data_IF_032805032177
#
_entry.id   IF_032805032177
#
_cell.length_a   1.000
_cell.length_b   1.000
_cell.length_c   1.000
_cell.angle_alpha   90.00
_cell.angle_beta   90.00
_cell.angle_gamma   90.00
#
_symmetry.space_group_name_H-M   'P 1'
#
loop_
_entity.id
_entity.type
_entity.pdbx_description
1 polymer ?
#
# COMPACT_ATOMS: atom_id res chain seq x y z
N UNK A 1 -16.59 15.81 -2.07
CA UNK A 1 -16.21 14.86 -2.77
C UNK A 1 -16.26 13.56 -2.70
N UNK A 2 -16.19 12.58 -3.15
CA UNK A 2 -16.66 10.87 -2.94
C UNK A 2 -15.58 10.22 -2.53
N UNK A 3 -15.71 9.23 -1.43
CA UNK A 3 -15.12 7.99 -1.20
C UNK A 3 -15.25 6.90 -1.77
N UNK A 4 -14.19 6.11 -2.77
CA UNK A 4 -14.40 5.07 -3.63
C UNK A 4 -13.36 3.72 -2.90
N UNK A 5 -14.06 2.26 -3.60
CA UNK A 5 -12.81 1.56 -3.07
C UNK A 5 -12.15 1.18 -4.93
N UNK A 6 -10.67 0.78 -4.78
CA UNK A 6 -10.49 0.27 -5.74
C UNK A 6 -11.10 -1.57 -5.86
N UNK A 7 -11.34 -1.64 -6.81
CA UNK A 7 -11.76 -3.27 -7.52
C UNK A 7 -10.79 -3.95 -8.18
N UNK A 8 -9.59 -3.44 -8.78
CA UNK A 8 -8.45 -3.67 -9.53
C UNK A 8 -7.63 -2.89 -9.17
N UNK A 9 -6.21 -3.75 -9.62
CA UNK A 9 -5.04 -3.50 -9.22
C UNK A 9 -4.75 -2.47 -10.53
N UNK A 10 -4.14 -1.35 -10.00
CA UNK A 10 -3.62 -0.31 -11.53
C UNK A 10 -2.69 -0.60 -11.91
N UNK A 11 -2.31 -0.43 -13.26
CA UNK A 11 -1.03 -0.83 -13.52
C UNK A 11 0.16 0.55 -13.26
N UNK A 12 1.10 -0.30 -13.32
CA UNK A 12 1.91 0.41 -12.36
C UNK A 12 2.28 1.47 -13.84
N UNK A 13 2.94 2.38 -12.90
CA UNK A 13 3.02 3.99 -14.34
C UNK A 13 1.18 4.87 -14.42
N UNK A 14 0.65 4.08 -13.88
CA UNK A 14 -0.77 4.44 -13.57
C UNK A 14 -0.96 6.23 -12.39
N UNK A 15 -0.88 7.47 -12.40
CA UNK A 15 -0.78 8.09 -11.50
C UNK A 15 -2.07 8.84 -11.59
N UNK A 16 -2.77 9.41 -10.25
CA UNK A 16 -3.61 10.17 -10.18
C UNK A 16 -2.95 11.47 -9.14
N UNK A 17 -3.03 12.43 -10.19
CA UNK A 17 -2.63 13.94 -9.76
C UNK A 17 -0.97 13.76 -9.45
N UNK A 18 0.09 12.74 -10.31
CA UNK A 18 1.35 12.25 -9.88
C UNK A 18 1.41 11.60 -8.64
N UNK A 19 0.04 10.94 -7.78
CA UNK A 19 0.60 9.94 -6.70
C UNK A 19 -0.24 8.92 -7.45
N UNK A 20 0.63 7.35 -7.08
CA UNK A 20 -0.13 6.02 -7.61
C UNK A 20 -1.21 5.83 -6.74
N UNK A 21 -2.12 4.75 -7.93
CA UNK A 21 -3.57 4.58 -7.43
C UNK A 21 -2.93 3.96 -6.13
N UNK A 22 -3.83 3.68 -4.98
CA UNK A 22 -4.26 3.06 -4.16
C UNK A 22 -4.15 1.30 -4.85
N UNK A 23 -3.88 0.32 -3.34
CA UNK A 23 -3.99 -1.21 -4.13
C UNK A 23 -5.71 -1.63 -4.12
N UNK A 24 -5.65 -2.52 -4.86
CA UNK A 24 -7.14 -2.98 -4.62
C UNK A 24 -7.46 -3.21 -3.38
N UNK A 25 -9.32 -3.27 -3.16
CA UNK A 25 -9.63 -3.22 -1.63
C UNK A 25 -8.64 -2.07 -1.20
N UNK A 26 -7.97 -0.88 -1.65
CA UNK A 26 -8.20 0.33 -0.52
C UNK A 26 -8.98 1.73 -0.83
N UNK A 27 -9.14 2.21 -0.04
CA UNK A 27 -10.39 3.37 -0.16
C UNK A 27 -9.53 4.23 -0.47
N UNK A 28 -10.35 5.31 -1.60
CA UNK A 28 -9.64 6.45 -2.13
C UNK A 28 -10.19 7.70 -1.72
N UNK A 29 -10.37 8.95 -1.75
CA UNK A 29 -11.25 9.98 -1.85
C UNK A 29 -11.05 10.61 -3.19
N UNK A 30 -11.78 11.00 -4.22
CA UNK A 30 -11.19 12.01 -5.28
C UNK A 30 -13.14 12.84 -5.58
N UNK A 31 -12.89 13.93 -6.66
CA UNK A 31 -13.94 14.55 -6.80
C UNK A 31 -15.26 13.41 -7.31
N UNK A 32 -15.98 13.86 -6.99
CA UNK A 32 -17.34 13.27 -7.68
C UNK A 32 -17.62 13.09 -8.79
N UNK A 33 -17.57 13.82 -9.88
CA UNK A 33 -17.36 13.59 -11.05
C UNK A 33 -16.21 12.22 -11.49
N UNK A 34 -15.51 12.23 -10.83
CA UNK A 34 -14.15 11.11 -11.18
C UNK A 34 -14.21 9.83 -10.51
N UNK A 35 -14.67 10.07 -9.55
CA UNK A 35 -15.22 9.20 -8.34
C UNK A 35 -16.35 8.38 -9.22
N UNK A 36 -17.20 8.57 -9.81
CA UNK A 36 -18.75 7.96 -10.60
C UNK A 36 -18.35 7.80 -11.90
N UNK A 37 -17.22 8.39 -12.73
CA UNK A 37 -16.13 7.40 -13.98
C UNK A 37 -15.96 6.13 -13.55
N UNK A 38 -15.40 6.42 -12.27
CA UNK A 38 -14.53 5.03 -11.78
C UNK A 38 -15.91 3.73 -11.33
N UNK A 39 -16.50 3.98 -11.08
CA UNK A 39 -17.47 3.18 -10.66
C UNK A 39 -18.36 2.53 -12.01
N UNK A 40 -18.58 3.66 -12.85
CA UNK A 40 -19.13 3.15 -13.63
C UNK A 40 -18.81 2.36 -14.91
N UNK A 41 -17.03 2.62 -14.93
CA UNK A 41 -16.15 1.53 -15.46
C UNK A 41 -15.61 0.54 -14.60
N UNK A 42 -16.43 -0.40 -13.49
CA UNK A 42 -15.91 -1.06 -12.85
C UNK A 42 -14.63 -1.35 -12.30
N UNK A 43 -14.05 0.18 -12.25
CA UNK A 43 -12.75 -0.02 -11.29
C UNK A 43 -12.59 0.31 -10.32
N UNK A 44 -13.67 0.47 -9.59
CA UNK A 44 -14.06 0.83 -8.41
C UNK A 44 -15.36 0.68 -7.63
N UNK A 45 -15.70 1.00 -6.39
CA UNK A 45 -16.89 1.00 -5.91
C UNK A 45 -17.59 1.67 -4.95
N UNK A 46 -18.65 2.40 -4.97
CA UNK A 46 -18.44 3.42 -3.82
C UNK A 46 -18.35 2.80 -2.49
N UNK A 47 -18.16 4.01 -1.60
CA UNK A 47 -17.62 3.65 -0.01
C UNK A 47 -18.55 4.41 0.60
N UNK A 48 -19.51 4.19 1.41
CA UNK A 48 -20.57 4.81 2.25
C UNK A 48 -19.48 5.56 3.46
N UNK A 49 -19.80 6.51 3.70
CA UNK A 49 -18.53 7.20 4.75
C UNK A 49 -18.71 6.96 6.26
N UNK A 50 -19.80 6.74 6.57
CA UNK A 50 -19.89 5.61 7.97
C UNK A 50 -19.51 4.41 8.25
N UNK A 51 -18.83 3.83 6.76
CA UNK A 51 -17.76 2.76 7.38
C UNK A 51 -16.11 3.07 7.44
N UNK A 52 -16.16 4.32 7.29
CA UNK A 52 -14.58 4.70 7.77
C UNK A 52 -13.51 4.02 9.07
N UNK A 53 -14.55 3.19 9.71
CA UNK A 53 -13.50 3.24 11.43
C UNK A 53 -13.05 1.44 11.15
N UNK A 54 -12.65 1.03 9.85
CA UNK A 54 -12.60 -0.30 10.20
C UNK A 54 -11.00 -0.79 8.87
N UNK A 55 -10.92 0.16 8.33
CA UNK A 55 -9.56 -0.02 7.56
C UNK A 55 -7.92 0.25 7.21
N UNK A 56 -7.99 1.02 8.82
CA UNK A 56 -6.80 1.60 8.73
C UNK A 56 -5.36 0.16 9.56
N UNK A 57 -6.05 -0.75 9.10
CA UNK A 57 -5.38 -2.24 9.79
C UNK A 57 -4.65 -2.68 8.81
N UNK A 58 -4.03 -2.65 7.43
CA UNK A 58 -3.39 -2.78 7.00
C UNK A 58 -2.63 -2.31 6.12
N UNK A 59 -1.22 -1.67 6.40
CA UNK A 59 0.07 -1.68 5.44
C UNK A 59 0.39 -3.09 5.41
N UNK A 60 0.99 -3.80 4.18
CA UNK A 60 2.16 -3.72 3.99
C UNK A 60 3.20 -3.36 3.14
N UNK A 61 3.97 -2.17 3.23
CA UNK A 61 5.58 -2.33 3.33
C UNK A 61 5.39 -2.92 1.72
N UNK A 62 5.13 -2.68 0.45
CA UNK A 62 5.47 -3.36 -0.92
C UNK A 62 6.78 -2.36 -0.95
N UNK A 63 8.16 -2.91 -0.35
CA UNK A 63 9.51 -1.80 -1.34
C UNK A 63 9.86 -3.18 -1.02
N UNK A 64 10.07 -4.47 -1.10
CA UNK A 64 11.62 -5.73 -1.17
C UNK A 64 12.50 -5.24 -1.12
N UNK A 65 13.96 -5.56 -0.43
CA UNK A 65 14.60 -6.95 -0.41
C UNK A 65 15.07 -6.89 1.01
N UNK A 66 14.61 -8.56 1.55
CA UNK A 66 15.85 -8.78 2.57
C UNK A 66 16.66 -9.76 2.06
N UNK A 67 17.75 -9.28 2.32
CA UNK A 67 19.41 -9.55 1.96
C UNK A 67 19.61 -10.62 3.68
N UNK A 68 19.05 -11.95 3.34
CA UNK A 68 19.74 -12.97 3.88
C UNK A 68 20.95 -13.14 3.86
N UNK A 69 22.12 -12.30 4.38
CA UNK A 69 23.47 -13.34 4.11
C UNK A 69 24.03 -12.62 5.46
N UNK A 70 24.75 -13.83 6.60
CA UNK A 70 25.80 -13.88 7.47
C UNK A 70 25.88 -13.17 8.59
N UNK A 71 24.51 -13.67 9.51
CA UNK A 71 24.46 -14.51 10.54
C UNK A 71 25.72 -15.42 10.98
N UNK A 72 26.99 -15.47 10.68
CA UNK A 72 27.97 -16.25 11.15
C UNK A 72 28.71 -15.46 12.45
N UNK A 73 27.95 -15.33 13.70
CA UNK A 73 29.11 -15.05 14.82
C UNK A 73 29.90 -16.38 15.06
N UNK A 74 30.76 -15.86 16.05
CA UNK A 74 31.52 -14.95 16.68
C UNK A 74 32.68 -15.93 17.02
N UNK A 75 34.44 -14.66 17.23
CA UNK A 75 35.23 -15.12 17.93
C UNK A 75 36.31 -13.92 18.32
N UNK A 76 36.21 -13.87 19.89
CA UNK A 76 36.85 -12.38 20.54
C UNK A 76 37.61 -13.50 21.16
N UNK A 77 39.72 -13.20 20.79
CA UNK A 77 40.44 -13.29 21.29
C UNK A 77 40.33 -12.11 22.36
N UNK A 78 40.47 -12.70 24.09
CA UNK A 78 40.47 -11.89 25.02
C UNK A 78 41.87 -12.62 25.12
N UNK A 79 42.58 -11.34 25.62
CA UNK A 79 44.40 -11.31 26.71
C UNK A 79 44.99 -12.71 26.91
N UNK A 80 46.24 -12.94 26.74
CA UNK A 80 47.16 -13.76 27.75
C UNK A 80 49.02 -14.64 27.13
N UNK A 81 49.58 -13.61 27.64
CA UNK A 81 50.90 -14.84 28.41
C UNK A 81 51.45 -15.39 27.35
N UNK A 82 53.04 -15.12 27.47
CA UNK A 82 54.19 -15.51 26.54
C UNK A 82 55.58 -14.46 26.31
#
# INVERSE_FOLDING_TARGET
>A
MRRIRMVVDMPPGSARDGQPWPARGKPVELPTAQAAHLVASGVAEKVPEESARTDEAGEPRAAEEPDKRSRRRPTKPKDGEG
#
